data_IF_339515181926
#
_entry.id   IF_339515181926
#
_cell.length_a   1.000
_cell.length_b   1.000
_cell.length_c   1.000
_cell.angle_alpha   90.00
_cell.angle_beta   90.00
_cell.angle_gamma   90.00
#
_symmetry.space_group_name_H-M   'P 1'
#
loop_
_entity.id
_entity.type
_entity.pdbx_description
1 polymer ?
#
# COMPACT_ATOMS: atom_id res chain seq x y z
N UNK A 1 19.77 18.20 -6.98
CA UNK A 1 19.54 16.56 -6.49
C UNK A 1 18.92 16.57 -4.82
N UNK A 2 17.88 15.58 -5.18
CA UNK A 2 17.95 14.64 -3.42
C UNK A 2 17.92 13.42 -3.70
N UNK A 3 18.98 12.85 -3.22
CA UNK A 3 18.91 11.38 -2.84
C UNK A 3 18.11 10.57 -2.04
N UNK A 4 17.16 9.96 -2.55
CA UNK A 4 16.46 9.14 -2.15
C UNK A 4 17.13 7.55 -1.62
N UNK A 5 17.50 7.36 -0.59
CA UNK A 5 18.12 6.40 -0.35
C UNK A 5 17.38 5.48 -0.53
N UNK A 6 17.47 3.78 -1.18
CA UNK A 6 16.92 3.01 -2.04
C UNK A 6 16.51 2.15 -1.01
N UNK A 7 15.46 2.39 -0.35
CA UNK A 7 14.56 2.22 0.94
C UNK A 7 13.57 1.02 0.00
N UNK A 8 14.00 -0.37 0.08
CA UNK A 8 13.68 -1.62 -0.11
C UNK A 8 11.82 -1.23 -0.06
N UNK A 9 11.23 -0.92 -0.76
CA UNK A 9 9.69 -0.37 -0.54
C UNK A 9 9.11 0.34 -1.51
N UNK A 10 7.83 0.55 -1.77
CA UNK A 10 7.22 1.56 -2.17
C UNK A 10 7.09 2.72 -1.10
N UNK A 11 6.93 4.19 -2.01
CA UNK A 11 6.85 5.39 -1.35
C UNK A 11 5.86 5.56 -0.68
N UNK A 12 5.52 6.21 0.30
CA UNK A 12 4.22 6.21 0.79
C UNK A 12 3.67 7.91 0.16
N UNK A 13 1.92 7.20 0.03
CA UNK A 13 1.10 8.44 -0.78
C UNK A 13 1.34 9.65 0.12
N UNK A 14 0.42 10.64 -0.70
CA UNK A 14 0.10 11.73 -0.15
C UNK A 14 -1.83 11.69 0.24
N UNK A 15 -1.72 11.92 1.82
CA UNK A 15 -3.07 11.44 1.91
C UNK A 15 -4.19 12.96 2.17
N UNK A 16 -3.66 13.84 1.95
CA UNK A 16 -3.83 15.19 2.44
C UNK A 16 -5.70 15.67 2.07
N UNK A 17 -5.44 15.14 0.68
CA UNK A 17 -6.73 14.94 0.04
C UNK A 17 -7.65 13.99 -0.42
N UNK A 18 -7.25 12.69 0.70
CA UNK A 18 -8.35 11.67 0.41
C UNK A 18 -8.93 10.90 1.68
N UNK A 19 -9.05 11.89 3.36
CA UNK A 19 -9.43 11.66 4.14
C UNK A 19 -10.33 12.86 4.20
N UNK A 20 -11.12 13.14 3.39
CA UNK A 20 -12.02 14.62 3.46
C UNK A 20 -11.56 15.52 4.44
N UNK A 21 -12.53 16.11 5.39
CA UNK A 21 -12.67 16.82 6.34
C UNK A 21 -11.38 16.75 7.57
N UNK A 22 -11.02 15.16 7.26
CA UNK A 22 -9.53 14.79 8.83
C UNK A 22 -8.88 15.67 9.05
N UNK A 23 -8.81 15.77 9.95
CA UNK A 23 -7.15 16.64 10.69
C UNK A 23 -6.23 15.99 10.55
N UNK A 24 -5.94 14.77 11.00
CA UNK A 24 -4.99 13.76 11.14
C UNK A 24 -5.24 12.45 9.90
N UNK A 25 -4.69 12.43 8.90
CA UNK A 25 -4.52 11.81 7.58
C UNK A 25 -3.24 11.89 7.26
N UNK A 26 -3.11 10.41 7.73
CA UNK A 26 -1.52 9.70 7.71
C UNK A 26 -1.04 8.41 6.85
N UNK A 27 -0.26 8.73 6.10
CA UNK A 27 0.32 7.80 5.66
C UNK A 27 0.75 6.57 6.06
N UNK A 28 -0.26 4.90 5.88
CA UNK A 28 0.16 3.99 6.64
C UNK A 28 0.15 2.82 5.91
N UNK A 29 1.25 1.96 6.35
CA UNK A 29 1.42 0.52 5.52
C UNK A 29 0.22 -0.14 6.74
N UNK A 30 -0.02 -1.03 5.64
CA UNK A 30 -1.05 -2.14 6.14
C UNK A 30 -0.80 -3.79 5.50
N UNK A 31 -0.97 -4.64 6.26
CA UNK A 31 -0.89 -6.45 5.38
C UNK A 31 -2.04 -6.00 4.13
N UNK A 32 -1.41 -6.44 2.72
CA UNK A 32 -1.64 -6.76 1.73
C UNK A 32 -3.10 -7.62 2.21
N UNK A 33 -4.35 -7.79 2.28
CA UNK A 33 -4.84 -9.10 2.72
C UNK A 33 -4.37 -9.70 1.47
N UNK A 34 -4.56 -11.35 1.31
CA UNK A 34 -4.28 -11.87 0.71
C UNK A 34 -5.67 -12.33 -0.15
N UNK A 35 -6.15 -10.87 -0.81
CA UNK A 35 -7.31 -11.35 -1.68
C UNK A 35 -7.26 -11.40 -2.97
N UNK A 36 -7.50 -12.61 -3.66
CA UNK A 36 -7.25 -12.72 -5.01
C UNK A 36 -7.49 -11.62 -5.96
N UNK A 37 -6.38 -11.27 -6.46
CA UNK A 37 -6.03 -9.52 -7.14
C UNK A 37 -7.40 -10.17 -8.18
N UNK A 38 -8.19 -9.11 -7.49
CA UNK A 38 -9.35 -8.31 -8.43
C UNK A 38 -9.19 -6.95 -9.03
N UNK A 39 -8.71 -6.32 -9.34
CA UNK A 39 -9.23 -4.97 -9.81
C UNK A 39 -8.13 -3.52 -9.41
N UNK A 40 -8.02 -3.43 -10.33
CA UNK A 40 -7.49 -1.82 -10.79
C UNK A 40 -5.92 -1.58 -10.60
N UNK A 41 -5.24 -2.20 -10.67
CA UNK A 41 -3.91 -2.04 -11.33
C UNK A 41 -2.90 -2.65 -12.50
N UNK A 42 -2.47 -1.86 -13.30
CA UNK A 42 -1.81 -2.72 -14.33
C UNK A 42 -1.19 -3.42 -14.18
N UNK A 43 -1.28 -4.57 -13.94
CA UNK A 43 -0.29 -5.87 -13.67
C UNK A 43 0.11 -6.57 -14.37
N UNK A 44 1.70 -6.88 -14.65
CA UNK A 44 2.46 -6.93 -15.44
C UNK A 44 1.84 -8.93 -14.64
N UNK A 45 1.08 -9.52 -15.22
CA UNK A 45 1.09 -10.89 -14.78
C UNK A 45 2.18 -11.46 -14.85
N UNK A 46 2.85 -11.73 -13.82
CA UNK A 46 3.82 -12.96 -13.39
C UNK A 46 3.14 -13.63 -12.96
N UNK A 47 3.03 -14.99 -13.35
CA UNK A 47 2.01 -16.52 -13.19
C UNK A 47 2.93 -16.88 -12.31
N UNK A 48 3.21 -16.18 -10.74
CA UNK A 48 4.30 -17.58 -10.15
C UNK A 48 3.18 -18.21 -9.19
N UNK A 49 2.79 -19.38 -9.55
CA UNK A 49 2.06 -19.96 -8.53
C UNK A 49 2.49 -21.13 -7.87
N UNK A 50 3.12 -19.70 -6.75
CA UNK A 50 4.45 -20.21 -5.73
C UNK A 50 4.01 -19.31 -4.23
N UNK A 51 2.20 -19.82 -4.33
CA UNK A 51 1.77 -18.27 -2.95
C UNK A 51 2.13 -19.15 -1.71
N UNK A 52 2.71 -20.33 -1.61
CA UNK A 52 2.54 -20.96 -0.35
C UNK A 52 4.32 -21.69 0.58
N UNK A 53 5.32 -20.57 -0.06
CA UNK A 53 6.60 -21.07 0.84
C UNK A 53 7.25 -19.94 1.23
N UNK A 54 7.25 -18.60 0.77
CA UNK A 54 8.34 -17.29 1.67
C UNK A 54 6.90 -17.32 2.60
N UNK A 55 7.72 -17.07 3.60
CA UNK A 55 7.69 -16.21 4.55
C UNK A 55 7.27 -14.50 4.58
N UNK A 56 7.16 -14.17 3.36
CA UNK A 56 6.98 -13.12 2.98
C UNK A 56 5.89 -12.21 3.44
N UNK A 57 4.98 -11.00 3.71
CA UNK A 57 4.06 -10.62 4.23
C UNK A 57 3.80 -9.46 3.37
N UNK A 58 3.87 -9.39 2.00
CA UNK A 58 3.38 -8.34 1.26
C UNK A 58 2.57 -7.45 2.40
N UNK A 59 3.17 -5.73 2.29
CA UNK A 59 1.92 -4.98 2.50
C UNK A 59 2.25 -3.52 1.63
N UNK A 60 0.84 -3.20 1.87
CA UNK A 60 0.61 -1.99 1.07
C UNK A 60 0.22 -0.71 1.68
N UNK A 61 0.44 0.28 0.85
CA UNK A 61 0.20 1.58 1.30
C UNK A 61 -1.10 2.60 1.65
N UNK A 62 -1.93 2.74 2.60
CA UNK A 62 -3.27 3.39 2.55
C UNK A 62 -3.24 4.51 3.57
N UNK A 63 -4.08 5.43 3.74
CA UNK A 63 -4.50 6.70 3.92
C UNK A 63 -5.51 6.11 5.29
N UNK A 64 -5.12 6.72 6.71
CA UNK A 64 -5.77 6.52 8.27
C UNK A 64 -6.22 7.86 9.01
N UNK A 65 -7.18 7.96 9.07
CA UNK A 65 -7.65 9.33 9.82
C UNK A 65 -8.48 8.46 10.74
N UNK A 66 -8.06 8.50 12.11
CA UNK A 66 -8.56 7.80 13.17
C UNK A 66 -8.35 6.49 12.91
N UNK A 67 -9.67 5.44 13.14
CA UNK A 67 -10.05 4.38 12.89
C UNK A 67 -10.67 3.95 11.42
N UNK A 68 -10.64 4.85 10.53
CA UNK A 68 -10.63 4.61 9.15
C UNK A 68 -9.46 4.51 8.18
N UNK A 69 -9.74 3.43 7.06
CA UNK A 69 -8.58 3.41 6.38
C UNK A 69 -9.22 3.50 4.98
N UNK A 70 -8.28 4.19 4.11
CA UNK A 70 -8.49 4.60 2.35
C UNK A 70 -7.74 4.70 1.78
N UNK A 71 -8.14 3.87 0.49
CA UNK A 71 -7.46 3.89 -0.35
C UNK A 71 -6.30 5.22 -1.06
N UNK A 72 -5.20 5.49 -0.93
CA UNK A 72 -4.45 6.58 -1.29
C UNK A 72 -4.73 6.82 -3.04
#
# INVERSE_FOLDING_TARGET
>A
MLMGNSMIGSRPPQCEKRCLDCVHCEAVQVPATPQQRRAAVRQFKITNERDDVSNYKPMDWKCKCGNFIFNP
#
